data_IF_586316542781
#
_entry.id   IF_586316542781
#
_cell.length_a   1.000
_cell.length_b   1.000
_cell.length_c   1.000
_cell.angle_alpha   90.00
_cell.angle_beta   90.00
_cell.angle_gamma   90.00
#
_symmetry.space_group_name_H-M   'P 1'
#
loop_
_entity.id
_entity.type
_entity.pdbx_description
1 polymer ?
#
# COMPACT_ATOMS: atom_id res chain seq x y z
N UNK A 1 -2.27 -7.65 -1.95
CA UNK A 1 -1.73 -6.42 -1.63
C UNK A 1 -0.59 -6.90 -0.53
N UNK A 2 -0.76 -7.69 0.19
CA UNK A 2 0.28 -8.99 1.71
C UNK A 2 1.81 -8.89 0.83
N UNK A 3 1.73 -9.58 -0.25
CA UNK A 3 3.12 -9.77 -0.56
C UNK A 3 3.71 -8.27 -1.22
N UNK A 4 3.15 -7.17 -1.90
CA UNK A 4 3.87 -5.62 -2.34
C UNK A 4 3.82 -5.20 -1.30
N UNK A 5 3.08 -5.10 -0.44
CA UNK A 5 3.58 -4.52 0.88
C UNK A 5 4.75 -4.89 1.81
N UNK A 6 4.86 -6.24 1.97
CA UNK A 6 6.12 -7.05 2.08
C UNK A 6 7.37 -6.70 1.12
N UNK A 7 7.19 -6.73 0.17
CA UNK A 7 8.58 -6.79 -0.75
C UNK A 7 8.62 -5.14 -0.37
N UNK A 8 7.82 -3.75 -0.68
CA UNK A 8 8.50 -3.08 -0.61
C UNK A 8 8.55 -2.15 0.59
N UNK A 9 8.19 -2.77 1.78
CA UNK A 9 8.24 -2.79 3.12
C UNK A 9 10.09 -3.13 3.66
N UNK A 10 10.00 -4.55 3.04
CA UNK A 10 11.27 -4.55 3.31
C UNK A 10 12.58 -3.34 2.75
N UNK A 11 12.44 -3.22 1.42
CA UNK A 11 13.30 -2.11 0.68
C UNK A 11 13.24 -0.68 1.77
N UNK A 12 12.34 -0.05 1.99
CA UNK A 12 11.83 0.82 3.37
C UNK A 12 12.59 1.11 4.08
N UNK A 13 12.73 -0.48 4.50
CA UNK A 13 13.25 -0.78 6.02
C UNK A 13 14.62 -0.90 6.08
N UNK A 14 15.25 -1.59 4.74
CA UNK A 14 16.53 -2.78 4.76
C UNK A 14 17.09 -2.55 4.49
N UNK A 15 17.11 -1.42 2.68
CA UNK A 15 17.77 -0.71 2.26
C UNK A 15 18.75 -0.01 2.44
N UNK A 16 20.13 0.15 2.20
CA UNK A 16 21.03 1.01 2.70
C UNK A 16 20.58 2.18 2.37
N UNK A 17 19.78 3.14 1.61
CA UNK A 17 19.39 4.28 1.56
C UNK A 17 17.62 4.26 1.34
N UNK A 18 16.75 3.30 1.99
CA UNK A 18 15.77 2.98 2.02
C UNK A 18 14.57 3.30 0.80
N UNK A 19 15.36 2.86 -0.49
CA UNK A 19 14.97 3.05 -1.80
C UNK A 19 15.10 4.92 -2.28
N UNK A 20 15.46 5.27 -1.43
CA UNK A 20 15.43 7.04 -2.00
C UNK A 20 15.89 7.25 -3.29
N UNK A 21 17.63 6.90 -3.24
CA UNK A 21 18.59 7.14 -4.40
C UNK A 21 18.14 5.74 -5.50
N UNK A 22 18.69 4.40 -5.29
CA UNK A 22 18.51 3.39 -6.22
C UNK A 22 17.17 3.72 -6.49
N UNK A 23 16.15 3.67 -5.91
CA UNK A 23 14.51 3.46 -6.84
C UNK A 23 14.16 4.66 -7.17
N UNK A 24 13.81 5.45 -6.45
CA UNK A 24 13.10 7.09 -6.75
C UNK A 24 14.21 8.35 -7.21
N UNK A 25 15.18 7.89 -7.57
CA UNK A 25 16.35 9.02 -8.16
C UNK A 25 16.12 10.63 -7.20
N UNK A 26 15.79 10.02 -5.52
CA UNK A 26 16.04 11.25 -4.60
C UNK A 26 17.58 11.44 -4.09
N UNK A 27 18.10 12.13 -3.89
CA UNK A 27 19.46 12.50 -3.37
C UNK A 27 19.40 12.82 -2.06
N UNK A 28 19.76 12.35 -0.77
CA UNK A 28 19.24 12.26 0.61
C UNK A 28 21.28 13.20 0.85
N UNK A 29 20.60 14.10 1.56
CA UNK A 29 21.88 15.42 2.07
C UNK A 29 21.72 15.62 3.31
N UNK A 30 21.47 17.08 4.17
CA UNK A 30 21.47 17.23 5.34
C UNK A 30 21.26 16.54 6.50
N UNK A 31 20.05 15.63 6.11
CA UNK A 31 18.65 15.27 7.35
C UNK A 31 18.83 13.79 6.51
N UNK A 32 19.30 13.38 6.34
CA UNK A 32 19.89 11.71 5.93
C UNK A 32 19.52 10.60 6.52
N UNK A 33 20.08 11.03 8.28
CA UNK A 33 19.84 10.01 8.69
C UNK A 33 17.74 10.25 9.76
N UNK A 34 17.49 11.17 9.50
CA UNK A 34 16.18 11.19 9.79
C UNK A 34 15.39 10.79 8.78
N UNK A 35 15.54 11.01 7.54
CA UNK A 35 15.06 10.74 6.76
C UNK A 35 14.97 9.15 6.67
N UNK A 36 15.86 8.34 6.61
CA UNK A 36 16.59 7.05 6.66
C UNK A 36 15.41 6.45 8.02
N UNK A 37 15.22 7.03 9.24
CA UNK A 37 14.59 6.64 10.01
C UNK A 37 12.80 6.72 9.96
N UNK A 38 12.60 7.52 8.80
CA UNK A 38 11.32 7.87 8.80
C UNK A 38 10.54 6.80 7.02
N UNK A 39 11.93 6.79 6.55
CA UNK A 39 11.62 5.33 5.86
C UNK A 39 11.68 4.24 6.67
N UNK A 40 12.24 4.13 7.09
CA UNK A 40 12.75 2.83 7.92
C UNK A 40 11.24 2.53 8.60
N UNK A 41 10.74 3.29 9.70
CA UNK A 41 9.23 3.54 10.53
C UNK A 41 8.46 3.06 9.23
N UNK A 42 8.18 3.45 8.23
CA UNK A 42 7.44 3.52 7.28
C UNK A 42 7.36 2.11 6.20
N UNK A 43 8.43 0.93 5.84
CA UNK A 43 8.62 0.36 5.67
C UNK A 43 8.64 -1.13 6.75
N UNK A 44 8.98 -1.05 8.10
CA UNK A 44 7.95 -1.63 9.20
C UNK A 44 6.25 -1.29 8.99
N UNK A 45 5.62 -0.81 8.91
CA UNK A 45 4.59 -0.48 8.84
C UNK A 45 3.89 -1.55 7.79
N UNK A 46 4.31 -0.96 6.82
CA UNK A 46 4.11 -1.85 5.83
C UNK A 46 4.39 -3.43 5.83
N UNK A 47 5.82 -4.22 6.62
CA UNK A 47 5.85 -5.31 6.00
C UNK A 47 4.77 -5.77 7.64
N UNK A 48 4.32 -5.58 8.70
CA UNK A 48 3.34 -5.73 9.33
C UNK A 48 2.09 -5.82 8.49
N UNK A 49 1.58 -4.79 8.09
CA UNK A 49 0.48 -4.53 7.18
C UNK A 49 0.13 -5.59 6.08
N UNK A 50 1.17 -6.16 5.72
CA UNK A 50 1.37 -6.79 4.43
C UNK A 50 1.65 -8.50 5.16
N UNK A 51 1.89 -8.42 6.21
CA UNK A 51 1.82 -9.92 7.21
C UNK A 51 0.09 -10.33 7.36
N UNK A 52 -0.10 -9.20 8.17
CA UNK A 52 -1.59 -8.99 8.19
C UNK A 52 -2.57 -9.60 7.11
N UNK A 53 -2.40 -8.89 6.33
CA UNK A 53 -3.19 -8.86 5.23
C UNK A 53 -2.72 -10.06 4.60
N UNK A 54 -1.63 -10.90 4.74
CA UNK A 54 -0.98 -12.68 4.29
C UNK A 54 -1.93 -13.39 5.36
N UNK A 55 -2.29 -13.07 6.51
CA UNK A 55 -2.84 -13.87 7.17
C UNK A 55 -4.27 -13.93 7.49
N UNK A 56 -4.78 -12.40 7.12
CA UNK A 56 -6.43 -12.56 6.66
C UNK A 56 -6.35 -12.98 5.39
N UNK A 57 -5.87 -13.12 4.13
CA UNK A 57 -6.12 -13.88 3.08
C UNK A 57 -6.36 -15.58 3.40
N UNK A 58 -5.58 -15.78 4.44
CA UNK A 58 -5.16 -17.19 4.51
C UNK A 58 -5.87 -18.04 5.65
N UNK A 59 -6.49 -17.40 6.29
CA UNK A 59 -6.97 -17.70 7.85
C UNK A 59 -7.90 -16.69 8.28
N UNK A 60 -8.19 -15.79 7.95
CA UNK A 60 -9.29 -15.07 8.44
C UNK A 60 -10.39 -14.08 7.35
N UNK A 61 -10.69 -14.72 6.46
CA UNK A 61 -11.15 -14.17 5.12
C UNK A 61 -12.42 -13.06 5.56
N UNK A 62 -12.82 -12.79 6.58
CA UNK A 62 -13.79 -11.88 6.95
C UNK A 62 -13.35 -10.79 7.13
N UNK A 63 -12.25 -10.53 7.26
CA UNK A 63 -11.23 -9.66 7.39
C UNK A 63 -11.14 -8.84 5.84
N UNK A 64 -10.92 -9.88 5.35
CA UNK A 64 -10.01 -9.22 3.94
C UNK A 64 -11.16 -8.17 2.97
N UNK A 65 -12.29 -7.99 2.77
CA UNK A 65 -13.16 -6.88 2.23
C UNK A 65 -12.95 -5.65 2.67
N UNK A 66 -12.70 -5.74 4.44
CA UNK A 66 -12.52 -4.63 5.47
C UNK A 66 -10.92 -3.97 5.16
N UNK A 67 -10.09 -5.36 5.12
CA UNK A 67 -8.40 -4.74 4.81
C UNK A 67 -8.55 -4.26 3.08
N UNK A 68 -9.22 -4.72 2.73
CA UNK A 68 -8.94 -4.27 0.94
C UNK A 68 -9.43 -2.60 0.94
N UNK A 69 -10.77 -2.42 1.76
CA UNK A 69 -11.10 -1.17 1.83
C UNK A 69 -10.40 -0.31 2.26
N UNK A 70 -9.58 -0.38 3.78
CA UNK A 70 -8.84 0.53 4.26
C UNK A 70 -7.84 0.59 3.09
N UNK A 71 -7.19 -0.16 2.53
CA UNK A 71 -5.71 -0.50 1.56
C UNK A 71 -5.97 0.54 0.77
N UNK A 72 -7.35 0.57 -0.08
CA UNK A 72 -7.90 1.37 -0.91
C UNK A 72 -7.59 2.77 -0.62
N UNK A 73 -8.37 3.01 0.56
CA UNK A 73 -8.36 4.53 0.65
C UNK A 73 -6.81 5.05 1.13
N UNK A 74 -6.24 3.68 2.13
CA UNK A 74 -4.75 4.44 2.08
C UNK A 74 -3.92 5.08 0.85
N UNK A 75 -4.07 3.59 0.20
CA UNK A 75 -3.87 4.15 -1.48
C UNK A 75 -4.11 5.04 -2.31
N UNK A 76 -5.48 5.94 -2.17
CA UNK A 76 -6.19 7.41 -2.47
C UNK A 76 -5.71 8.23 -2.25
N UNK A 77 -5.49 8.22 -0.32
CA UNK A 77 -4.79 9.14 0.39
C UNK A 77 -3.19 9.59 0.02
N UNK A 78 -2.41 8.65 -0.07
CA UNK A 78 -1.18 8.60 -0.44
C UNK A 78 -1.06 9.35 -1.90
N UNK A 79 -1.94 8.69 -2.66
CA UNK A 79 -1.85 9.65 -4.17
C UNK A 79 -2.15 11.43 -4.34
N UNK A 80 -3.45 10.98 -3.58
CA UNK A 80 -3.92 12.98 -3.30
C UNK A 80 -2.11 13.80 -2.78
N UNK A 81 -1.70 13.13 -1.73
CA UNK A 81 0.00 13.19 -1.17
C UNK A 81 0.39 14.08 -2.60
N UNK A 82 1.12 12.80 -3.05
CA UNK A 82 1.81 12.81 -4.13
C UNK A 82 1.83 13.65 -5.19
N UNK A 83 0.53 13.55 -5.64
CA UNK A 83 0.17 14.68 -7.12
C UNK A 83 -0.30 16.02 -6.14
N UNK A 84 -0.97 16.24 -5.32
CA UNK A 84 -1.63 17.72 -4.59
C UNK A 84 -1.42 18.40 -3.76
N UNK A 85 -0.67 17.22 -2.59
CA UNK A 85 -0.20 17.93 -1.08
C UNK A 85 1.50 18.42 -1.09
N UNK A 86 1.74 17.15 -0.86
CA UNK A 86 3.07 17.42 -0.64
C UNK A 86 3.51 16.18 -1.72
N UNK A 87 3.51 17.11 -2.94
CA UNK A 87 3.95 16.39 -4.10
C UNK A 87 5.79 16.30 -3.75
N UNK A 88 6.44 14.79 -4.35
CA UNK A 88 7.93 15.14 -4.77
C UNK A 88 8.25 15.98 -6.06
N UNK A 89 9.78 16.55 -5.44
CA UNK A 89 10.41 17.38 -6.66
C UNK A 89 10.27 16.59 -7.71
N UNK A 90 10.72 15.51 -7.96
CA UNK A 90 10.72 14.52 -9.22
C UNK A 90 9.44 13.12 -9.53
N UNK A 91 9.31 13.21 -10.50
CA UNK A 91 8.53 12.08 -10.73
C UNK A 91 9.06 10.80 -10.26
N UNK A 92 8.45 9.62 -9.30
CA UNK A 92 9.40 8.47 -9.00
C UNK A 92 8.53 7.84 -9.54
N UNK A 93 9.05 6.06 -9.66
CA UNK A 93 8.35 4.85 -9.89
C UNK A 93 7.08 4.84 -9.03
N UNK A 94 7.31 5.14 -8.06
CA UNK A 94 6.34 4.89 -6.95
C UNK A 94 4.83 5.61 -7.69
N UNK A 95 4.93 6.73 -8.25
CA UNK A 95 3.50 7.30 -8.17
C UNK A 95 2.67 6.56 -9.62
N UNK A 96 3.40 6.13 -10.58
CA UNK A 96 2.55 5.78 -11.54
C UNK A 96 2.13 4.35 -11.09
N UNK A 97 2.94 3.35 -10.14
CA UNK A 97 2.84 2.45 -9.74
C UNK A 97 1.60 2.13 -8.75
N UNK A 98 1.39 3.31 -7.45
CA UNK A 98 0.34 3.64 -6.65
C UNK A 98 -0.86 3.49 -7.62
N UNK A 99 -0.75 4.36 -8.66
CA UNK A 99 -2.15 4.57 -9.48
C UNK A 99 -2.74 3.11 -10.09
N UNK A 100 -1.67 2.59 -10.58
CA UNK A 100 -2.17 1.53 -11.09
C UNK A 100 -2.78 0.43 -9.23
N UNK A 101 -1.91 0.67 -8.61
CA UNK A 101 -2.46 -0.39 -7.59
C UNK A 101 -3.83 0.18 -7.13
N UNK A 102 -3.82 1.52 -6.97
CA UNK A 102 -5.55 2.06 -6.61
C UNK A 102 -6.57 1.43 -7.86
N UNK A 103 -6.69 1.88 -9.36
CA UNK A 103 -7.08 0.84 -9.93
C UNK A 103 -7.79 -0.05 -9.96
N UNK A 104 -6.13 -1.71 -9.26
CA UNK A 104 -6.65 -2.63 -8.82
C UNK A 104 -7.45 -2.94 -7.87
N UNK A 105 -7.21 -2.28 -6.61
CA UNK A 105 -7.80 -2.30 -5.55
C UNK A 105 -8.78 -2.02 -5.61
N UNK A 106 -9.45 -0.74 -6.06
CA UNK A 106 -10.82 -0.49 -6.33
C UNK A 106 -11.77 -1.57 -7.14
N UNK A 107 -10.82 -2.42 -8.40
CA UNK A 107 -12.10 -3.39 -9.02
C UNK A 107 -12.14 -4.49 -8.06
N UNK A 108 -11.37 -5.20 -7.40
CA UNK A 108 -10.91 -5.59 -6.15
C UNK A 108 -12.15 -5.96 -4.90
N UNK A 109 -12.45 -4.16 -4.39
CA UNK A 109 -13.08 -3.91 -3.74
C UNK A 109 -14.45 -3.91 -4.24
N UNK A 110 -14.79 -3.34 -5.46
CA UNK A 110 -15.80 -3.72 -5.70
C UNK A 110 -16.52 -5.29 -6.18
N UNK A 111 -15.71 -6.34 -6.68
CA UNK A 111 -16.03 -7.63 -6.62
C UNK A 111 -16.12 -7.74 -5.16
N UNK A 112 -15.58 -7.59 -4.27
CA UNK A 112 -15.77 -8.44 -3.10
C UNK A 112 -17.17 -7.88 -2.36
N UNK A 113 -17.14 -6.22 -2.60
CA UNK A 113 -18.65 -5.95 -1.98
C UNK A 113 -19.94 -6.75 -2.45
N UNK A 114 -19.65 -7.11 -4.02
CA UNK A 114 -20.47 -7.70 -4.76
C UNK A 114 -20.77 -8.92 -4.64
N UNK A 115 -19.89 -9.73 -3.94
CA UNK A 115 -19.64 -11.17 -3.54
C UNK A 115 -20.79 -11.25 -2.65
N UNK A 116 -20.18 -10.42 -1.40
CA UNK A 116 -20.78 -10.68 -0.13
C UNK A 116 -22.47 -9.82 0.00
N UNK A 117 -22.99 -9.08 -1.20
CA UNK A 117 -24.37 -8.92 -1.08
C UNK A 117 -24.92 -10.15 -1.79
N UNK A 118 -24.42 -10.67 -2.42
CA UNK A 118 -24.53 -11.76 -2.81
C UNK A 118 -25.16 -12.69 -2.09
N UNK A 119 -24.21 -13.47 -1.37
CA UNK A 119 -24.49 -13.90 -0.28
C UNK A 119 -25.22 -14.07 1.08
N UNK A 120 -25.70 -12.65 0.86
CA UNK A 120 -26.79 -12.28 1.80
C UNK A 120 -27.97 -12.31 1.58
N UNK A 121 -28.01 -12.57 0.43
CA UNK A 121 -29.86 -12.59 -0.22
C UNK A 121 -30.09 -13.67 0.00
N UNK A 122 -31.53 -13.73 0.29
CA UNK A 122 -32.70 -14.86 0.24
C UNK A 122 -32.58 -15.59 -0.88
N UNK A 123 -32.38 -17.38 -0.52
CA UNK A 123 -32.61 -17.80 -1.84
C UNK A 123 -33.79 -17.22 -2.92
N UNK A 124 -34.04 -17.20 -3.56
CA UNK A 124 -35.22 -17.10 -4.64
C UNK A 124 -36.04 -18.43 -4.79
N UNK A 125 -37.28 -17.63 -3.91
CA UNK A 125 -38.27 -18.65 -3.91
C UNK A 125 -39.02 -19.39 -5.70
#
# INVERSE_FOLDING_TARGET
MGLVNLARGCVHAFAPDGGAHSIAGLELRDDSATILSLFATLGLQQIVLGLFELYAALRAPRFVTLLLALQTLTTLVALINLYAWRPLPVVVPGQPFNVAMFALQLVALVIALTARKQRQSPPAA
#
